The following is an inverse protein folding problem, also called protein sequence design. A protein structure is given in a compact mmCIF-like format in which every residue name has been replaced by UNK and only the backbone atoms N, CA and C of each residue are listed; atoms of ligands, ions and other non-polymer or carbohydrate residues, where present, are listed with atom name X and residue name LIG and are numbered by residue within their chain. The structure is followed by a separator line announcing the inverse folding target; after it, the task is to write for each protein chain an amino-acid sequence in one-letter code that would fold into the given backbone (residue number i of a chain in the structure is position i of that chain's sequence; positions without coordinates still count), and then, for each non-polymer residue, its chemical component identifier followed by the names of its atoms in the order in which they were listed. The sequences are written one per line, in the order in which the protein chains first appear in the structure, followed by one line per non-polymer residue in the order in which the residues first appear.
data_IF_197261422243
#
_entry.id   IF_197261422243
#
_cell.length_a   1.000
_cell.length_b   1.000
_cell.length_c   1.000
_cell.angle_alpha   90.00
_cell.angle_beta   90.00
_cell.angle_gamma   90.00
#
_symmetry.space_group_name_H-M   'P 1'
#
loop_
_entity.id
_entity.type
_entity.pdbx_description
1 polymer ?
#
# COMPACT_ATOMS: atom_id res chain seq x y z
N UNK A 1 -35.62 -21.72 25.11
CA UNK A 1 -34.50 -20.69 24.79
C UNK A 1 -34.57 -20.74 23.17
N UNK A 2 -34.51 -19.79 22.91
CA UNK A 2 -34.67 -19.35 21.34
C UNK A 2 -33.22 -19.43 21.29
N UNK A 3 -32.61 -20.25 20.54
CA UNK A 3 -31.32 -20.06 20.26
C UNK A 3 -31.07 -19.16 18.81
N UNK A 4 -30.75 -18.14 18.79
CA UNK A 4 -30.74 -16.92 17.70
C UNK A 4 -30.34 -17.58 16.19
N UNK A 5 -31.17 -17.68 15.56
CA UNK A 5 -30.91 -18.24 14.40
C UNK A 5 -30.34 -17.75 13.13
N UNK A 6 -29.68 -18.52 12.79
CA UNK A 6 -28.55 -18.27 11.54
C UNK A 6 -29.30 -16.58 10.71
N UNK A 7 -28.60 -15.48 10.77
CA UNK A 7 -28.67 -14.20 9.98
C UNK A 7 -28.48 -14.27 8.64
N UNK A 8 -29.15 -14.20 7.89
CA UNK A 8 -28.04 -14.52 6.15
C UNK A 8 -27.64 -13.14 6.18
N UNK A 9 -26.67 -12.95 5.29
CA UNK A 9 -25.63 -11.87 5.26
C UNK A 9 -26.70 -10.89 4.65
N UNK A 10 -26.61 -9.72 4.76
CA UNK A 10 -27.47 -8.27 4.56
C UNK A 10 -26.46 -8.24 3.17
N UNK A 11 -27.23 -7.41 2.50
CA UNK A 11 -26.72 -7.01 1.11
C UNK A 11 -24.98 -5.83 0.87
N UNK A 12 -25.38 -5.20 2.37
CA UNK A 12 -24.07 -4.94 2.80
C UNK A 12 -22.73 -5.67 3.26
N UNK A 13 -23.35 -6.43 3.86
CA UNK A 13 -22.61 -7.62 4.74
C UNK A 13 -22.00 -8.62 3.22
N UNK A 14 -22.26 -8.61 2.31
CA UNK A 14 -21.95 -9.33 0.95
C UNK A 14 -21.37 -8.80 0.01
N UNK A 15 -21.66 -6.92 -0.43
CA UNK A 15 -20.64 -6.25 -0.89
C UNK A 15 -19.76 -5.59 0.23
N UNK A 16 -19.27 -5.80 1.51
CA UNK A 16 -17.66 -5.69 1.89
C UNK A 16 -17.23 -6.89 1.88
N UNK A 17 -17.80 -8.29 1.92
CA UNK A 17 -16.80 -9.62 1.50
C UNK A 17 -16.59 -9.37 0.18
N UNK A 18 -17.21 -9.14 -0.44
CA UNK A 18 -16.42 -9.17 -2.41
C UNK A 18 -15.10 -8.22 -2.08
N UNK A 19 -15.73 -6.32 -1.52
CA UNK A 19 -14.45 -5.60 -1.49
C UNK A 19 -13.50 -6.55 -0.66
N UNK A 20 -13.55 -6.86 0.15
CA UNK A 20 -12.56 -7.87 1.04
C UNK A 20 -11.61 -8.24 -0.08
N UNK A 21 -11.83 -9.26 -0.86
CA UNK A 21 -11.68 -10.27 -1.65
C UNK A 21 -11.09 -9.54 -2.48
N UNK A 22 -11.76 -8.32 -3.04
CA UNK A 22 -10.80 -7.53 -4.64
C UNK A 22 -9.83 -6.52 -4.40
N UNK A 23 -9.77 -6.14 -2.77
CA UNK A 23 -9.01 -5.42 -2.81
C UNK A 23 -7.75 -5.59 -1.27
N UNK A 24 -8.33 -5.97 -0.33
CA UNK A 24 -7.89 -6.58 0.87
C UNK A 24 -6.76 -7.38 0.15
N UNK A 25 -7.38 -8.57 0.47
CA UNK A 25 -6.68 -10.16 -0.10
C UNK A 25 -5.89 -9.93 -1.18
N UNK A 26 -6.33 -9.08 -2.13
CA UNK A 26 -5.15 -8.70 -3.14
C UNK A 26 -4.27 -8.36 -3.33
N UNK A 27 -4.22 -6.91 -2.42
CA UNK A 27 -3.14 -6.14 -1.54
C UNK A 27 -2.30 -6.76 -0.95
N UNK A 28 -3.28 -7.78 -0.19
CA UNK A 28 -2.16 -9.08 1.07
C UNK A 28 -1.42 -9.72 -0.12
N UNK A 29 -1.76 -9.62 -1.24
CA UNK A 29 -0.82 -10.39 -2.28
C UNK A 29 0.51 -9.61 -3.14
N UNK A 30 -0.36 -8.34 -3.18
CA UNK A 30 0.84 -7.53 -3.50
C UNK A 30 1.86 -7.43 -2.97
N UNK A 31 1.84 -6.89 -1.62
CA UNK A 31 2.28 -6.94 -0.32
C UNK A 31 3.58 -8.18 -0.62
N UNK A 32 2.92 -9.31 -0.43
CA UNK A 32 4.13 -10.49 -0.50
C UNK A 32 4.85 -10.31 -1.77
N UNK A 33 4.20 -10.00 -2.79
CA UNK A 33 5.13 -9.76 -3.96
C UNK A 33 6.42 -8.57 -4.12
N UNK A 34 6.26 -8.04 -3.60
CA UNK A 34 7.30 -6.42 -2.76
C UNK A 34 7.94 -6.83 -1.89
N UNK A 35 7.54 -7.82 -0.92
CA UNK A 35 8.49 -8.32 0.20
C UNK A 35 9.72 -9.71 -0.42
N UNK A 36 8.96 -10.16 -1.67
CA UNK A 36 10.07 -11.35 -2.89
C UNK A 36 10.91 -10.42 -3.28
N UNK A 37 10.28 -9.28 -3.72
CA UNK A 37 11.17 -8.40 -4.99
C UNK A 37 12.39 -7.42 -4.18
N UNK A 38 11.69 -7.46 -2.68
CA UNK A 38 12.73 -6.73 -2.31
C UNK A 38 13.79 -7.47 -1.70
N UNK A 39 13.70 -8.92 -1.38
CA UNK A 39 14.55 -9.74 -0.72
C UNK A 39 15.35 -10.24 -2.22
N UNK A 40 15.55 -9.94 -3.13
CA UNK A 40 15.95 -10.45 -4.41
C UNK A 40 16.20 -9.38 -5.02
N UNK A 41 16.03 -7.92 -4.53
CA UNK A 41 16.79 -6.28 -4.96
C UNK A 41 15.98 -6.03 -6.18
N UNK A 42 15.21 -6.57 -6.30
CA UNK A 42 14.57 -6.35 -7.81
C UNK A 42 13.53 -5.10 -7.87
N UNK A 43 14.29 -3.90 -7.68
CA UNK A 43 13.69 -2.94 -6.99
C UNK A 43 12.28 -2.10 -7.81
N UNK A 44 12.97 -1.88 -9.34
CA UNK A 44 11.23 -1.52 -10.10
C UNK A 44 10.18 -2.67 -9.59
N UNK A 45 10.37 -3.92 -9.40
CA UNK A 45 9.41 -4.77 -8.76
C UNK A 45 8.66 -4.84 -7.53
N UNK A 46 9.50 -4.20 -6.64
CA UNK A 46 9.44 -4.05 -5.38
C UNK A 46 8.95 -2.50 -5.23
N UNK A 47 8.91 -1.57 -5.54
CA UNK A 47 8.36 -0.57 -6.07
C UNK A 47 6.62 0.01 -6.37
N UNK A 48 6.59 -1.03 -7.49
CA UNK A 48 5.27 -1.27 -8.17
C UNK A 48 4.57 -2.12 -7.44
N UNK A 49 4.60 -3.33 -6.74
CA UNK A 49 4.34 -3.75 -6.01
C UNK A 49 3.74 -3.39 -4.53
N UNK A 50 4.81 -2.86 -4.02
CA UNK A 50 4.40 -1.72 -2.73
C UNK A 50 3.36 -0.89 -3.36
N UNK A 51 3.50 0.00 -4.47
CA UNK A 51 2.42 1.15 -4.28
C UNK A 51 1.04 0.25 -5.03
N UNK A 52 0.85 -1.03 -5.35
CA UNK A 52 -0.57 -1.27 -5.79
C UNK A 52 -0.46 -2.15 -4.71
N UNK A 53 0.20 -2.53 -3.42
CA UNK A 53 -0.46 -2.81 -2.11
C UNK A 53 -1.25 -1.76 -1.68
N UNK A 54 -0.62 -0.52 -1.33
CA UNK A 54 -0.77 0.55 -1.04
C UNK A 54 -2.28 0.95 -1.02
N UNK A 55 -2.28 1.00 -2.29
CA UNK A 55 -3.13 1.33 -3.68
C UNK A 55 -4.49 0.77 -2.92
N UNK A 56 -4.61 -0.24 -3.10
CA UNK A 56 -5.56 -1.75 -2.69
C UNK A 56 -6.39 -1.55 -1.72
N UNK A 57 -5.32 -1.32 -0.76
CA UNK A 57 -5.87 -1.15 0.83
C UNK A 57 -7.11 0.30 1.01
N UNK A 58 -5.95 1.49 0.73
CA UNK A 58 -6.71 2.78 0.46
C UNK A 58 -7.95 2.65 0.09
N UNK A 59 -7.95 2.07 -1.52
CA UNK A 59 -9.10 1.94 -1.79
C UNK A 59 -10.20 0.96 -1.05
N UNK A 60 -9.87 0.32 -0.64
CA UNK A 60 -10.71 -0.58 0.19
C UNK A 60 -10.79 -0.13 1.13
N UNK A 61 -10.42 0.86 1.93
CA UNK A 61 -10.96 1.62 3.05
C UNK A 61 -12.23 2.66 3.15
N UNK A 62 -11.40 2.96 1.40
CA UNK A 62 -12.91 3.99 1.20
C UNK A 62 -14.58 3.52 0.63
N UNK A 63 -14.44 2.19 -0.29
CA UNK A 63 -15.37 1.67 -0.90
C UNK A 63 -15.79 0.74 0.35
N UNK A 64 -15.43 0.16 1.58
CA UNK A 64 -15.74 -0.31 2.40
C UNK A 64 -17.06 0.44 3.00
N UNK A 65 -16.86 2.03 3.30
CA UNK A 65 -17.65 3.15 3.70
C UNK A 65 -18.29 3.74 2.50
N UNK A 66 -18.47 3.09 1.78
CA UNK A 66 -19.34 3.32 0.31
C UNK A 66 -18.97 4.59 0.01
N UNK A 67 -17.85 4.99 0.14
CA UNK A 67 -16.91 6.60 -0.36
C UNK A 67 -16.43 5.47 -1.93
N UNK A 68 -16.50 6.45 -3.25
CA UNK A 68 -16.40 6.14 -4.71
C UNK A 68 -14.41 6.38 -4.50
N UNK A 69 -13.88 5.43 -5.16
CA UNK A 69 -12.72 5.27 -5.15
C UNK A 69 -12.59 5.43 -6.78
N UNK A 70 -13.66 5.55 -8.01
CA UNK A 70 -13.42 6.07 -8.72
C UNK A 70 -12.68 7.47 -9.48
N UNK A 71 -11.77 7.60 -10.42
CA UNK A 71 -11.05 8.40 -10.87
C UNK A 71 -9.81 8.98 -9.69
N UNK A 72 -9.45 7.71 -9.19
CA UNK A 72 -8.29 8.13 -8.24
C UNK A 72 -6.94 7.73 -9.35
N UNK A 73 -7.43 6.44 -9.84
CA UNK A 73 -6.22 6.29 -10.84
C UNK A 73 -5.22 5.24 -9.56
N UNK A 74 -4.39 5.34 -9.95
CA UNK A 74 -2.84 4.92 -9.62
C UNK A 74 -2.97 5.97 -8.04
N UNK A 75 -2.85 7.05 -7.83
CA UNK A 75 -2.62 7.97 -6.67
C UNK A 75 -2.87 7.54 -5.42
N UNK A 76 -1.88 7.03 -4.92
CA UNK A 76 -2.10 6.48 -3.61
C UNK A 76 -2.22 7.66 -2.51
N UNK A 77 -1.59 9.15 -2.89
CA UNK A 77 -1.41 10.26 -2.01
C UNK A 77 -3.34 10.65 -2.38
N UNK A 78 -3.68 10.61 -3.01
CA UNK A 78 -5.26 10.95 -3.33
C UNK A 78 -6.06 10.26 -2.58
N UNK A 79 -5.67 8.90 -2.56
CA UNK A 79 -6.51 8.06 -2.28
C UNK A 79 -6.09 8.10 -0.22
N UNK A 80 -5.36 8.69 0.05
CA UNK A 80 -5.17 8.94 1.39
C UNK A 80 -5.78 10.36 1.68
N UNK A 81 -5.35 11.22 1.14
CA UNK A 81 -6.10 12.67 1.48
C UNK A 81 -8.04 12.34 1.12
N UNK A 82 -8.68 11.95 0.21
CA UNK A 82 -10.02 11.70 0.45
C UNK A 82 -10.83 10.47 1.58
N UNK A 83 -9.49 9.78 1.88
CA UNK A 83 -9.76 8.89 3.46
C UNK A 83 -10.02 10.32 4.10
N UNK A 84 -9.05 11.39 4.67
CA UNK A 84 -9.18 12.20 5.54
C UNK A 84 -10.28 13.04 5.51
N UNK A 85 -10.49 13.40 4.06
CA UNK A 85 -11.94 14.32 3.56
C UNK A 85 -12.96 13.77 3.96
N UNK A 86 -13.84 12.78 3.52
CA UNK A 86 -14.75 12.08 3.13
C UNK A 86 -15.23 11.14 4.21
N UNK A 87 -14.11 10.78 5.21
CA UNK A 87 -14.48 9.81 6.19
C UNK A 87 -14.00 10.74 7.12
N UNK A 88 -13.46 11.66 7.54
CA UNK A 88 -12.97 12.20 8.60
C UNK A 88 -12.48 11.82 9.84
N UNK A 89 -11.04 10.93 9.05
CA UNK A 89 -9.99 10.63 10.03
C UNK A 89 -8.95 10.04 9.37
N UNK A 90 -8.07 10.54 10.31
CA UNK A 90 -6.47 10.30 9.43
C UNK A 90 -6.04 8.77 9.97
N UNK A 91 -4.95 8.24 9.23
CA UNK A 91 -4.31 7.19 9.33
C UNK A 91 -3.27 7.73 9.54
N UNK A 92 -2.58 7.41 11.08
CA UNK A 92 -1.47 8.05 11.61
C UNK A 92 -0.38 7.12 11.09
N UNK A 93 0.72 8.12 10.45
CA UNK A 93 2.14 7.31 10.23
C UNK A 93 2.67 8.60 10.49
N UNK A 94 4.21 7.43 11.16
CA UNK A 94 5.40 8.79 11.96
C UNK A 94 6.02 9.27 10.12
N UNK A 95 6.66 9.97 10.57
CA UNK A 95 7.47 11.00 10.09
C UNK A 95 8.39 10.20 8.95
N UNK A 96 9.15 9.40 9.23
CA UNK A 96 9.98 8.00 8.54
C UNK A 96 8.61 7.07 7.26
N UNK A 97 7.83 7.01 7.98
CA UNK A 97 6.42 5.98 7.15
C UNK A 97 6.08 6.87 5.93
N UNK A 98 5.75 8.17 6.36
CA UNK A 98 5.60 9.40 5.05
C UNK A 98 6.67 9.81 4.36
N UNK A 99 7.97 9.41 4.28
CA UNK A 99 9.10 9.72 3.44
C UNK A 99 9.02 8.65 3.04
N UNK A 100 8.97 7.40 3.31
CA UNK A 100 9.27 6.14 2.23
C UNK A 100 7.45 5.90 1.44
N UNK A 101 6.56 6.49 2.06
CA UNK A 101 4.98 6.20 1.48
C UNK A 101 5.34 7.59 -0.42
N UNK A 102 6.10 8.40 0.13
CA UNK A 102 6.26 9.85 -0.96
C UNK A 102 7.31 9.16 -1.94
N UNK A 103 7.97 7.98 -1.49
CA UNK A 103 8.86 7.76 -2.46
C UNK A 103 8.46 6.25 -3.54
N UNK A 104 7.32 5.73 -2.75
CA UNK A 104 6.36 4.71 -3.44
C UNK A 104 5.62 5.58 -4.15
N UNK A 105 4.97 6.55 -3.79
CA UNK A 105 3.98 7.34 -4.56
C UNK A 105 4.79 8.02 -5.51
N UNK A 106 6.04 8.22 -5.54
CA UNK A 106 6.34 9.04 -6.92
C UNK A 106 6.98 8.21 -8.09
N UNK A 107 7.03 6.69 -7.54
CA UNK A 107 6.85 5.69 -8.72
C UNK A 107 5.38 5.51 -9.63
N UNK A 108 4.36 6.05 -8.93
CA UNK A 108 3.63 6.77 -10.24
C UNK A 108 3.28 5.62 -11.08
N UNK A 109 3.21 4.48 -10.87
CA UNK A 109 3.13 3.08 -11.74
C UNK A 109 3.72 3.27 -12.51
N UNK A 110 4.92 3.63 -13.09
CA UNK A 110 6.45 3.79 -13.47
C UNK A 110 6.53 1.97 -13.91
N UNK A 111 5.92 1.31 -15.09
CA UNK A 111 5.82 -0.15 -15.29
C UNK A 111 7.61 -0.56 -16.30
N UNK A 112 7.78 0.74 -16.75
CA UNK A 112 8.97 0.85 -17.94
C UNK A 112 10.48 1.65 -17.30
N UNK A 113 10.34 1.92 -15.46
CA UNK A 113 11.58 2.61 -15.49
C UNK A 113 11.74 3.79 -16.36
N UNK A 114 10.85 4.68 -16.49
CA UNK A 114 11.07 6.08 -17.14
C UNK A 114 11.18 6.85 -16.26
N UNK A 115 10.78 7.01 -14.67
CA UNK A 115 11.45 7.61 -13.81
C UNK A 115 12.94 7.13 -13.12
N UNK A 116 13.88 7.85 -12.52
CA UNK A 116 14.96 7.31 -11.89
C UNK A 116 14.46 6.85 -10.42
N UNK A 117 15.79 5.97 -10.30
CA UNK A 117 15.43 5.21 -8.59
C UNK A 117 16.47 5.24 -7.54
N UNK A 118 15.80 5.78 -6.49
CA UNK A 118 16.88 5.91 -5.41
C UNK A 118 16.24 4.48 -3.96
N UNK A 119 16.79 4.00 -3.78
CA UNK A 119 16.55 3.01 -2.35
C UNK A 119 17.31 2.60 -2.03
N UNK A 120 17.33 3.18 -0.33
CA UNK A 120 18.65 2.54 0.33
C UNK A 120 18.37 1.06 1.20
N UNK A 121 17.36 0.46 0.78
CA UNK A 121 16.84 -1.05 1.70
C UNK A 121 16.05 -0.77 2.95
N UNK A 122 15.70 0.42 3.61
CA UNK A 122 14.76 0.74 4.62
C UNK A 122 13.38 0.67 4.73
N UNK A 123 13.17 1.17 3.18
CA UNK A 123 11.83 1.32 2.48
C UNK A 123 10.77 -0.10 2.66
N UNK A 124 11.30 -1.10 2.82
CA UNK A 124 10.94 -2.35 3.45
C UNK A 124 10.47 -2.81 4.38
N UNK A 125 11.21 -2.05 5.51
CA UNK A 125 10.71 -2.20 6.84
C UNK A 125 9.62 -1.41 6.78
N UNK A 126 9.53 -0.02 6.16
CA UNK A 126 8.73 1.00 6.82
C UNK A 126 7.16 0.37 5.46
N UNK A 127 7.48 -0.14 4.40
CA UNK A 127 6.31 -1.36 4.38
C UNK A 127 5.50 -1.84 4.75
N UNK A 128 6.47 -2.47 6.22
CA UNK A 128 6.17 -3.85 6.70
C UNK A 128 4.86 -3.10 7.96
N UNK A 129 5.07 -1.63 8.24
CA UNK A 129 4.50 -0.66 9.23
C UNK A 129 3.72 -0.25 8.56
N UNK A 130 3.57 0.08 7.39
CA UNK A 130 2.52 0.71 6.78
C UNK A 130 1.37 -0.43 6.03
N UNK A 131 1.94 -1.56 5.68
CA UNK A 131 1.29 -2.67 5.97
C UNK A 131 0.40 -2.69 7.33
N UNK A 132 0.96 -3.20 8.06
CA UNK A 132 0.38 -3.58 9.33
C UNK A 132 -0.72 -2.42 9.68
N UNK A 133 -0.34 -1.21 9.89
CA UNK A 133 -1.15 0.02 10.07
C UNK A 133 -2.26 0.05 9.34
N UNK A 134 -2.17 0.21 7.68
CA UNK A 134 -3.36 0.53 7.17
C UNK A 134 -4.30 -0.40 7.00
N UNK A 135 -3.94 -1.77 6.92
CA UNK A 135 -5.02 -2.64 7.05
C UNK A 135 -5.63 -2.78 8.49
N UNK A 136 -5.45 -2.39 9.23
CA UNK A 136 -6.66 -2.28 10.56
C UNK A 136 -7.91 -1.32 9.98
N UNK A 137 -7.65 -0.05 9.41
CA UNK A 137 -8.52 0.36 8.64
C UNK A 137 -9.41 -0.06 7.25
N UNK A 138 -8.94 -1.30 6.76
CA UNK A 138 -9.45 -1.69 5.75
C UNK A 138 -10.34 -2.78 6.11
N UNK A 139 -11.11 -2.51 6.74
CA UNK A 139 -11.91 -3.30 7.44
C UNK A 139 -13.77 -2.75 7.33
N UNK A 140 -14.43 -3.08 7.58
CA UNK A 140 -16.24 -2.52 7.88
C UNK A 140 -16.10 -2.53 9.14
N UNK A 141 -15.48 -0.99 9.53
CA UNK A 141 -15.39 -0.31 10.80
C UNK A 141 -16.57 0.47 11.60
N UNK A 142 -17.38 0.54 10.16
CA UNK A 142 -18.71 1.33 10.79
C UNK A 142 -19.98 0.16 11.31
N UNK A 143 -19.82 -1.04 11.19
CA UNK A 143 -20.58 -2.55 12.05
C UNK A 143 -20.27 -2.92 13.34
N UNK A 144 -20.91 -3.52 13.96
CA UNK A 144 -20.39 -4.32 15.14
C UNK A 144 -20.36 -6.28 14.77
N UNK A 145 -21.31 -5.95 14.22
CA UNK A 145 -21.70 -7.51 13.64
C UNK A 145 -22.01 -7.52 11.81
N UNK A 146 -21.78 -8.14 11.28
CA UNK A 146 -21.99 -8.13 9.73
C UNK A 146 -23.32 -7.92 9.38
N UNK A 147 -24.60 -8.05 10.00
CA UNK A 147 -25.97 -8.17 9.71
C UNK A 147 -26.08 -6.81 10.42
N UNK A 148 -25.38 -6.13 11.09
CA UNK A 148 -25.85 -4.72 11.45
C UNK A 148 -25.86 -3.44 10.51
N UNK A 149 -26.77 -2.49 10.41
CA UNK A 149 -26.80 -1.40 9.79
C UNK A 149 -25.62 -0.68 10.02
N UNK A 150 -24.80 0.28 9.03
CA UNK A 150 -23.70 1.19 9.02
C UNK A 150 -24.17 2.27 10.25
N UNK A 151 -23.36 2.52 11.35
CA UNK A 151 -23.43 4.01 11.30
C UNK A 151 -22.22 4.53 11.82
N UNK A 152 -22.16 5.90 11.67
CA UNK A 152 -21.09 6.86 12.25
C UNK A 152 -20.53 6.47 13.65
N UNK A 153 -21.24 6.88 14.43
CA UNK A 153 -20.74 6.49 15.57
C UNK A 153 -20.16 5.23 16.21
N UNK A 154 -20.29 3.79 15.36
CA UNK A 154 -19.42 2.84 15.54
C UNK A 154 -18.29 3.13 14.67
N UNK A 155 -18.16 3.58 13.25
CA UNK A 155 -17.15 4.07 12.80
C UNK A 155 -16.21 4.84 13.76
N UNK A 156 -16.60 6.19 14.48
CA UNK A 156 -15.77 6.71 15.07
C UNK A 156 -15.31 5.75 16.24
N UNK A 157 -15.87 5.10 16.87
CA UNK A 157 -15.51 4.10 18.07
C UNK A 157 -14.47 3.40 17.48
N UNK A 158 -14.56 2.83 16.53
CA UNK A 158 -13.73 1.79 15.97
C UNK A 158 -12.12 2.71 15.46
N UNK A 159 -12.54 3.58 14.76
CA UNK A 159 -11.28 4.17 14.27
C UNK A 159 -10.28 4.70 15.44
N UNK A 160 -10.83 5.60 16.39
CA UNK A 160 -10.03 6.02 18.04
C UNK A 160 -9.66 5.08 18.46
N UNK A 161 -10.47 3.55 18.45
CA UNK A 161 -9.61 2.41 18.90
C UNK A 161 -8.34 2.27 18.03
N UNK A 162 -8.56 1.79 17.00
CA UNK A 162 -6.94 1.93 16.11
C UNK A 162 -6.47 3.08 16.15
N UNK A 163 -6.53 4.35 16.63
CA UNK A 163 -5.84 5.48 16.55
C UNK A 163 -5.25 5.18 17.80
N UNK A 164 -5.41 4.51 18.75
CA UNK A 164 -4.87 4.77 20.41
C UNK A 164 -3.90 3.58 20.09
N UNK A 165 -3.41 2.62 19.53
CA UNK A 165 -2.60 1.61 19.42
C UNK A 165 -1.20 1.90 19.35
N UNK A 166 -0.08 1.67 19.54
CA UNK A 166 0.91 2.07 19.22
C UNK A 166 1.24 1.71 17.47
N UNK A 167 1.76 2.57 16.96
CA UNK A 167 2.03 2.64 15.99
C UNK A 167 2.97 1.37 15.13
N UNK A 168 3.91 1.34 16.53
CA UNK A 168 5.29 0.40 16.32
C UNK A 168 5.03 -0.57 17.34
N UNK A 169 4.27 -1.39 17.65
CA UNK A 169 3.82 -2.43 18.50
C UNK A 169 3.81 -3.63 17.64
N UNK A 170 4.75 -4.81 17.78
CA UNK A 170 4.23 -5.92 17.12
C UNK A 170 3.36 -6.91 17.50
N UNK A 171 2.33 -6.87 16.68
CA UNK A 171 1.00 -7.71 17.12
C UNK A 171 -0.07 -7.18 17.20
N UNK A 172 -0.35 -5.96 17.68
CA UNK A 172 -0.97 -4.52 18.45
C UNK A 172 -1.48 -4.73 16.69
N UNK A 173 -2.78 -5.59 16.33
CA UNK A 173 -3.37 -4.98 14.87
C UNK A 173 -3.86 -6.04 13.85
N UNK A 174 -3.57 -7.38 14.47
CA UNK A 174 -3.94 -8.73 13.53
C UNK A 174 -5.97 -8.12 13.00
N UNK A 175 -5.86 -8.26 11.89
CA UNK A 175 -7.04 -8.22 11.19
C UNK A 175 -7.67 -9.57 11.55
N UNK A 176 -8.48 -10.07 12.17
CA UNK A 176 -9.59 -11.11 12.53
C UNK A 176 -10.37 -12.08 10.76
N UNK A 177 -9.34 -13.24 10.82
CA UNK A 177 -9.36 -13.26 9.28
C UNK A 177 -9.40 -12.72 8.33
N UNK A 178 -8.05 -12.43 8.57
CA UNK A 178 -7.21 -11.37 7.33
C UNK A 178 -6.26 -12.56 6.22
N UNK A 179 -6.01 -12.64 5.77
CA UNK A 179 -5.21 -13.53 4.78
C UNK A 179 -3.67 -13.23 5.34
N UNK A 180 -2.68 -12.39 5.68
CA UNK A 180 -1.74 -12.45 6.43
C UNK A 180 -1.84 -13.55 7.42
N UNK A 181 -2.65 -12.76 8.49
CA UNK A 181 -2.48 -13.49 9.50
C UNK A 181 -2.66 -15.11 9.60
N UNK A 182 -3.40 -15.78 8.19
CA UNK A 182 -4.34 -17.47 7.97
C UNK A 182 -2.60 -17.62 7.70
N UNK A 183 -2.00 -16.67 6.72
CA UNK A 183 -0.60 -17.18 6.27
C UNK A 183 0.64 -16.86 7.51
N UNK A 184 0.81 -16.52 8.16
CA UNK A 184 1.45 -16.79 9.03
C UNK A 184 1.12 -17.68 9.87
N UNK A 185 0.14 -18.47 10.22
CA UNK A 185 -0.40 -19.31 11.43
C UNK A 185 -0.21 -21.06 9.93
N UNK A 186 0.01 -20.38 8.94
CA UNK A 186 -0.34 -21.91 8.12
C UNK A 186 1.41 -21.91 7.92
N UNK A 187 1.79 -23.51 8.43
CA UNK A 187 3.37 -23.34 8.33
C UNK A 187 4.03 -24.00 7.03
N UNK A 188 2.71 -23.87 6.05
CA UNK A 188 3.40 -24.95 4.68
C UNK A 188 2.49 -24.09 3.86
N UNK A 189 2.09 -22.64 4.13
CA UNK A 189 2.07 -21.71 3.03
C UNK A 189 3.16 -21.69 2.14
N UNK A 190 3.07 -21.81 0.82
CA UNK A 190 4.50 -21.18 0.10
C UNK A 190 5.09 -19.41 0.17
N UNK A 191 3.87 -18.54 0.75
CA UNK A 191 3.92 -17.47 0.38
C UNK A 191 4.66 -16.66 2.04
N UNK A 192 4.26 -18.29 3.08
CA UNK A 192 4.46 -17.54 4.44
C UNK A 192 6.38 -16.93 4.59
N UNK A 193 7.10 -17.82 3.67
CA UNK A 193 8.61 -17.75 4.10
C UNK A 193 9.05 -16.16 3.52
N UNK A 194 8.41 -15.38 2.64
CA UNK A 194 8.34 -14.13 2.22
C UNK A 194 7.54 -13.40 3.32
N UNK A 195 6.50 -13.39 4.21
CA UNK A 195 5.57 -12.67 5.28
C UNK A 195 6.41 -12.69 6.46
N UNK A 196 7.31 -13.93 6.49
CA UNK A 196 8.19 -13.64 8.41
C UNK A 196 9.43 -13.16 8.16
N UNK A 197 10.27 -12.81 6.92
CA UNK A 197 11.63 -12.84 6.61
C UNK A 197 12.02 -11.57 6.85
N UNK A 198 12.34 -11.19 8.16
CA UNK A 198 12.61 -10.32 8.96
C UNK A 198 11.76 -8.84 9.19
N UNK A 199 10.44 -9.43 8.89
CA UNK A 199 9.72 -8.82 9.29
C UNK A 199 9.16 -8.62 10.74
N UNK A 200 9.37 -7.68 11.48
CA UNK A 200 8.97 -7.23 13.12
C UNK A 200 7.43 -7.23 13.07
N UNK A 201 6.06 -6.90 12.38
CA UNK A 201 5.04 -7.09 12.33
C UNK A 201 4.37 -8.04 12.32
N UNK A 202 4.60 -8.40 11.17
CA UNK A 202 4.14 -10.46 11.16
C UNK A 202 4.80 -11.69 11.19
N UNK A 203 5.38 -11.94 12.55
CA UNK A 203 5.97 -13.20 13.02
C UNK A 203 5.68 -13.52 14.55
N UNK A 204 5.69 -14.45 14.67
CA UNK A 204 5.38 -15.58 15.73
C UNK A 204 6.58 -15.10 16.50
N UNK A 205 7.34 -14.65 16.18
CA UNK A 205 8.31 -14.55 17.48
C UNK A 205 8.44 -13.20 17.92
N UNK A 206 8.93 -12.85 19.42
CA UNK A 206 8.90 -12.02 20.15
C UNK A 206 10.21 -10.93 20.20
N UNK A 207 11.00 -10.84 19.16
CA UNK A 207 11.90 -10.36 18.60
C UNK A 207 11.75 -9.01 18.61
N UNK A 208 12.70 -8.13 19.19
CA UNK A 208 12.16 -6.81 18.83
C UNK A 208 13.14 -5.66 17.88
N UNK A 209 13.95 -6.68 17.15
CA UNK A 209 14.86 -6.08 16.32
C UNK A 209 15.45 -7.47 15.44
N UNK A 210 15.42 -6.69 13.79
CA UNK A 210 15.88 -7.72 13.00
C UNK A 210 17.55 -7.04 12.52
N UNK A 211 18.20 -7.93 11.94
CA UNK A 211 19.52 -7.40 11.02
C UNK A 211 19.17 -7.55 9.67
N UNK A 212 19.24 -6.05 9.08
CA UNK A 212 19.24 -5.88 7.85
C UNK A 212 20.54 -5.28 7.03
N UNK A 213 21.18 -5.43 6.12
CA UNK A 213 22.30 -4.78 5.44
C UNK A 213 21.80 -4.24 4.46
N UNK A 214 22.00 -2.66 4.87
CA UNK A 214 21.26 -1.52 3.83
C UNK A 214 22.18 -2.01 2.51
N UNK A 215 21.29 -1.98 1.28
CA UNK A 215 21.36 -1.67 0.29
C UNK A 215 21.37 -0.14 -0.58
N UNK A 216 22.16 0.17 -1.19
CA UNK A 216 21.94 1.64 -2.02
C UNK A 216 21.94 1.00 -3.47
N UNK A 217 20.77 0.95 -3.73
CA UNK A 217 20.60 0.98 -5.57
C UNK A 217 19.85 2.19 -5.74
N UNK A 218 20.41 2.70 -7.03
CA UNK A 218 20.44 3.53 -8.20
C UNK A 218 20.25 3.26 -9.20
N UNK A 219 19.69 3.96 -9.61
CA UNK A 219 18.97 3.60 -11.26
C UNK A 219 18.86 5.16 -11.75
N UNK A 220 19.51 5.40 -13.32
CA UNK A 220 18.88 6.47 -13.90
C UNK A 220 18.14 6.12 -15.33
N UNK A 221 16.95 6.21 -15.36
CA UNK A 221 15.71 6.10 -16.49
C UNK A 221 16.78 6.79 -17.66
N UNK A 222 16.55 5.80 -18.73
CA UNK A 222 17.09 5.89 -19.67
C UNK A 222 17.10 7.70 -20.55
N UNK A 223 15.75 8.09 -20.20
CA UNK A 223 15.36 9.28 -20.76
C UNK A 223 15.49 10.63 -19.68
N UNK A 224 16.29 9.76 -18.49
CA UNK A 224 17.26 11.06 -17.13
C UNK A 224 18.54 10.69 -17.66
N UNK A 225 19.23 9.92 -18.93
CA UNK A 225 20.40 10.04 -19.72
C UNK A 225 20.40 10.94 -21.08
N UNK A 226 19.00 10.53 -21.27
CA UNK A 226 18.98 11.10 -22.76
C UNK A 226 17.66 11.76 -23.39
N UNK A 227 17.51 12.71 -22.40
CA UNK A 227 16.04 13.53 -22.23
C UNK A 227 15.42 14.17 -23.81
N UNK A 228 16.38 14.61 -24.60
CA UNK A 228 16.34 14.61 -26.06
C UNK A 228 15.30 13.49 -26.91
N UNK A 229 15.51 12.37 -26.62
CA UNK A 229 14.77 11.20 -27.38
C UNK A 229 13.25 10.95 -26.75
N UNK A 230 12.79 11.78 -26.06
CA UNK A 230 11.30 12.06 -25.31
C UNK A 230 10.46 11.96 -26.09
N UNK A 231 10.41 12.45 -27.55
CA UNK A 231 9.45 12.35 -28.61
C UNK A 231 9.47 11.34 -29.32
N UNK A 232 10.51 10.52 -29.93
CA UNK A 232 10.69 9.23 -30.74
C UNK A 232 10.49 8.10 -29.31
N UNK A 233 10.89 8.13 -28.00
CA UNK A 233 10.05 7.59 -26.84
C UNK A 233 8.55 7.05 -27.57
N UNK A 234 8.25 8.57 -27.11
CA UNK A 234 6.46 8.43 -27.06
C UNK A 234 5.90 7.88 -27.57
N UNK A 235 6.18 8.09 -29.36
CA UNK A 235 5.72 7.09 -30.59
C UNK A 235 5.43 5.88 -30.38
N UNK A 236 6.61 5.63 -29.13
CA UNK A 236 6.91 3.78 -29.22
C UNK A 236 6.06 3.08 -27.77
N UNK A 237 6.12 4.01 -26.79
CA UNK A 237 5.93 3.50 -25.60
C UNK A 237 4.93 4.64 -24.92
N UNK A 238 3.90 4.36 -23.97
CA UNK A 238 2.86 4.90 -23.74
C UNK A 238 3.88 5.56 -22.43
N UNK A 239 3.98 7.05 -22.91
CA UNK A 239 4.79 7.76 -21.27
C UNK A 239 3.88 8.64 -21.47
N UNK A 240 3.09 8.97 -20.16
CA UNK A 240 2.43 10.21 -19.31
C UNK A 240 2.81 11.36 -19.89
N UNK A 241 1.79 12.16 -20.27
CA UNK A 241 2.05 13.61 -20.68
C UNK A 241 2.77 14.27 -20.19
N UNK A 242 2.32 14.27 -18.50
CA UNK A 242 3.40 15.12 -17.63
C UNK A 242 4.68 14.88 -17.93
N UNK A 243 4.93 13.39 -18.14
CA UNK A 243 6.49 13.32 -18.02
C UNK A 243 7.39 13.62 -19.51
N UNK A 244 6.01 13.57 -20.42
CA UNK A 244 7.20 14.14 -21.73
C UNK A 244 7.07 15.08 -21.43
N UNK A 245 6.45 16.03 -20.78
CA UNK A 245 6.85 17.89 -20.94
C UNK A 245 8.00 17.92 -19.75
N UNK A 246 8.30 16.98 -18.80
CA UNK A 246 9.16 17.02 -17.47
C UNK A 246 10.67 16.73 -18.44
N UNK A 247 10.34 15.72 -19.34
CA UNK A 247 11.86 15.73 -20.09
C UNK A 247 12.31 16.29 -21.08
N UNK A 248 11.09 17.21 -21.72
CA UNK A 248 11.71 18.06 -22.83
C UNK A 248 11.99 19.31 -22.09
N UNK A 249 11.40 19.73 -20.93
CA UNK A 249 12.54 21.39 -20.13
C UNK A 249 13.85 20.56 -19.90
N UNK A 250 13.79 19.18 -19.24
CA UNK A 250 15.07 18.70 -19.04
C UNK A 250 16.35 18.40 -20.15
N UNK A 251 15.31 18.36 -21.61
CA UNK A 251 16.60 18.43 -22.47
C UNK A 251 16.93 19.99 -22.54
N UNK A 252 15.67 21.38 -22.54
CA UNK A 252 16.41 22.58 -22.43
C UNK A 252 17.28 23.12 -21.82
N UNK A 253 17.11 22.56 -20.68
CA UNK A 253 17.90 23.00 -19.60
C UNK A 253 19.36 22.64 -19.85
N UNK A 254 19.76 21.53 -19.89
CA UNK A 254 20.99 20.65 -20.05
C UNK A 254 21.49 21.15 -22.06
N UNK A 255 20.84 21.97 -22.75
CA UNK A 255 21.40 22.57 -23.99
C UNK A 255 22.18 23.87 -23.42
N UNK A 256 21.19 24.45 -22.42
CA UNK A 256 21.38 25.61 -22.25
C UNK A 256 22.98 25.39 -21.43
N UNK A 257 23.40 24.22 -20.47
CA UNK A 257 24.54 24.65 -19.45
C UNK A 257 25.64 23.79 -20.51
N UNK A 258 25.44 23.77 -21.61
CA UNK A 258 26.56 23.23 -22.38
C UNK A 258 27.15 24.05 -23.56
N UNK A 259 26.64 25.21 -23.29
CA UNK A 259 26.42 26.63 -24.06
C UNK A 259 27.55 27.86 -23.35
#
# INVERSE_FOLDING_TARGET
MNFPGYRHPTKHARINSAIIRCLRDTGDGDYIAARLAARHRLVPQFLWSAEQALEKYLKGILTLHRVSALNIGHDISEALTRIEEKLGFAIPLTSQQKEVFEVIAEWNSDRYFLNHIGVKGHELNYLDQMVWRIRQFCQPLDVMHYADEPTRAVLDQNVKMIQGRELTAPREGNVTGGRLEKMLTDKNDPARSALVWKNLMFSTSTRKKVHRRNHLHMGNAPLWLEPDLIDDFAKLLQVPKPLQEGYRQLARVRAREKD
#
